data_IF_833908389214
#
_entry.id   IF_833908389214
#
_cell.length_a   1.000
_cell.length_b   1.000
_cell.length_c   1.000
_cell.angle_alpha   90.00
_cell.angle_beta   90.00
_cell.angle_gamma   90.00
#
_symmetry.space_group_name_H-M   'P 1'
#
loop_
_entity.id
_entity.type
_entity.pdbx_description
1 polymer ?
#
# COMPACT_ATOMS: atom_id res chain seq x y z
N UNK A 1 -12.00 -5.06 -2.52
CA UNK A 1 -11.22 -3.98 -2.44
C UNK A 1 -10.15 -4.32 -3.11
N UNK A 2 -9.18 -3.39 -3.58
CA UNK A 2 -7.77 -3.44 -4.95
C UNK A 2 -7.00 -4.61 -4.49
N UNK A 3 -6.92 -5.23 -3.36
CA UNK A 3 -6.12 -6.03 -2.49
C UNK A 3 -6.82 -7.42 -2.75
N UNK A 4 -8.37 -7.89 -2.58
CA UNK A 4 -8.86 -8.82 -2.82
C UNK A 4 -8.71 -8.94 -4.14
N UNK A 5 -8.73 -8.21 -5.11
CA UNK A 5 -8.73 -8.58 -6.56
C UNK A 5 -6.63 -9.03 -7.30
N UNK A 6 -6.22 -8.64 -6.09
CA UNK A 6 -4.67 -9.44 -6.59
C UNK A 6 -4.30 -10.16 -5.58
N UNK A 7 -5.02 -10.86 -5.15
CA UNK A 7 -5.21 -12.17 -4.39
C UNK A 7 -5.13 -12.28 -2.89
N UNK A 8 -5.24 -10.61 -2.58
CA UNK A 8 -5.56 -11.17 -1.02
C UNK A 8 -4.65 -10.52 -0.15
N UNK A 9 -4.32 -10.11 1.19
CA UNK A 9 -3.19 -9.84 1.91
C UNK A 9 -2.24 -10.85 2.13
N UNK A 10 -2.39 -11.96 2.01
CA UNK A 10 -1.34 -13.34 1.96
C UNK A 10 -0.60 -13.10 0.92
N UNK A 11 -1.55 -12.86 -0.69
CA UNK A 11 -0.57 -12.47 -1.70
C UNK A 11 0.19 -11.35 -1.44
N UNK A 12 -0.17 -10.17 -1.47
CA UNK A 12 0.45 -8.95 -0.77
C UNK A 12 1.51 -8.81 0.12
N UNK A 13 1.48 -9.25 1.10
CA UNK A 13 2.60 -9.60 2.35
C UNK A 13 3.62 -10.26 1.43
N UNK A 14 4.07 -11.15 0.52
CA UNK A 14 4.97 -12.07 -0.29
C UNK A 14 5.37 -10.96 -1.08
N UNK A 15 4.20 -10.14 -1.94
CA UNK A 15 5.15 -8.87 -3.00
C UNK A 15 5.53 -7.98 -2.64
N UNK A 16 5.26 -7.76 -1.13
CA UNK A 16 5.67 -6.63 -0.73
C UNK A 16 7.08 -6.86 0.15
N UNK A 17 7.24 -7.61 0.61
CA UNK A 17 8.12 -8.40 2.06
C UNK A 17 7.32 -7.38 3.45
N UNK A 18 6.13 -7.16 3.66
CA UNK A 18 5.69 -6.66 4.70
C UNK A 18 4.60 -7.67 5.59
N UNK A 19 4.84 -8.09 6.75
CA UNK A 19 4.32 -9.13 7.36
C UNK A 19 2.31 -8.79 7.45
N UNK A 20 2.11 -9.66 7.25
CA UNK A 20 0.67 -10.08 6.82
C UNK A 20 -0.19 -8.96 8.01
N UNK A 21 0.24 -9.48 9.59
CA UNK A 21 -0.10 -8.67 10.74
C UNK A 21 -0.22 -7.04 10.32
N UNK A 22 1.00 -6.54 9.96
CA UNK A 22 0.88 -5.27 9.65
C UNK A 22 0.00 -4.75 8.66
N UNK A 23 -0.17 -5.58 7.51
CA UNK A 23 -0.89 -5.06 6.70
C UNK A 23 -2.51 -4.93 6.80
N UNK A 24 -2.63 -6.04 7.66
CA UNK A 24 -4.43 -6.48 8.16
C UNK A 24 -4.40 -5.34 9.06
N UNK A 25 -3.38 -4.62 10.12
CA UNK A 25 -3.98 -3.17 10.93
C UNK A 25 -4.09 -2.25 10.26
N UNK A 26 -3.36 -1.83 8.86
CA UNK A 26 -3.28 -0.97 8.01
C UNK A 26 -4.62 -0.71 7.13
N UNK A 27 -5.13 -2.01 6.91
CA UNK A 27 -6.24 -2.32 5.92
C UNK A 27 -7.94 -2.39 6.79
N UNK A 28 -7.43 -2.41 8.12
CA UNK A 28 -8.41 -2.51 9.47
C UNK A 28 -8.30 -0.72 9.89
N UNK A 29 -7.66 -0.03 9.29
CA UNK A 29 -8.12 1.60 9.75
C UNK A 29 -7.43 1.51 10.83
N UNK A 30 -6.43 0.58 11.61
CA UNK A 30 -6.10 0.95 12.89
C UNK A 30 -4.68 2.03 12.83
N UNK A 31 -3.90 2.39 11.52
CA UNK A 31 -2.66 3.13 11.24
C UNK A 31 -2.30 3.38 10.10
N UNK A 32 -2.40 4.71 9.87
CA UNK A 32 -1.66 5.41 8.76
C UNK A 32 -0.09 4.80 8.13
N UNK A 33 0.64 4.03 6.76
CA UNK A 33 1.76 3.48 7.00
C UNK A 33 2.59 4.91 6.77
N UNK A 34 3.66 4.53 6.74
CA UNK A 34 4.76 5.45 6.37
C UNK A 34 4.92 5.43 4.64
N UNK A 35 5.06 6.57 4.23
CA UNK A 35 5.53 6.78 2.70
C UNK A 35 6.45 5.70 2.20
N UNK A 36 6.89 5.17 2.81
CA UNK A 36 7.49 4.02 2.28
C UNK A 36 6.93 3.10 1.94
N UNK A 37 6.80 2.37 2.65
CA UNK A 37 5.49 1.15 2.84
C UNK A 37 4.36 1.56 1.87
N UNK A 38 3.68 2.62 1.81
CA UNK A 38 2.62 2.81 0.83
C UNK A 38 3.63 2.97 -0.44
N UNK A 39 4.49 3.05 -0.78
CA UNK A 39 4.84 2.71 -2.10
C UNK A 39 5.45 1.92 -2.62
N UNK A 40 5.78 0.91 -2.00
CA UNK A 40 5.78 -0.68 -1.95
C UNK A 40 4.66 -1.29 -2.12
N UNK A 41 3.64 -1.27 -1.63
CA UNK A 41 2.16 -1.55 -1.68
C UNK A 41 1.72 -1.34 -3.05
N UNK A 42 1.85 0.50 -3.52
CA UNK A 42 1.43 0.86 -4.59
C UNK A 42 2.06 0.02 -5.53
N UNK A 43 3.42 -0.01 -5.45
CA UNK A 43 4.28 -0.95 -7.08
C UNK A 43 4.20 -2.22 -6.53
N UNK A 44 3.99 -3.00 -5.80
CA UNK A 44 3.13 -4.39 -5.65
C UNK A 44 1.70 -4.71 -6.44
N UNK A 45 0.73 -3.74 -6.13
CA UNK A 45 -0.29 -3.79 -7.02
C UNK A 45 -0.56 -3.11 -8.36
N UNK A 46 0.97 -2.79 -8.86
CA UNK A 46 0.99 -1.88 -9.90
C UNK A 46 0.41 -0.70 -10.22
N UNK A 47 -0.19 -0.03 -8.95
CA UNK A 47 -0.84 1.06 -9.03
C UNK A 47 -0.03 2.03 -9.81
N UNK A 48 -0.65 2.82 -10.49
CA UNK A 48 0.02 3.97 -11.21
C UNK A 48 0.18 4.95 -10.22
N UNK A 49 1.62 5.57 -9.87
CA UNK A 49 1.62 6.82 -9.54
C UNK A 49 0.52 7.46 -10.01
N UNK A 50 -0.30 8.56 -9.25
CA UNK A 50 -0.99 9.53 -9.62
C UNK A 50 0.32 10.45 -9.26
N UNK A 51 0.93 11.21 -10.04
CA UNK A 51 2.34 12.42 -9.80
C UNK A 51 1.48 12.89 -8.81
N UNK A 52 1.61 13.44 -7.44
CA UNK A 52 0.57 14.30 -7.21
C UNK A 52 1.62 15.62 -6.99
N UNK A 53 1.19 16.16 -8.23
CA UNK A 53 1.77 17.53 -9.05
C UNK A 53 0.87 18.45 -7.74
N UNK A 54 0.98 18.18 -6.79
CA UNK A 54 0.58 19.17 -5.83
C UNK A 54 2.31 20.07 -5.90
N UNK A 55 2.04 21.21 -6.60
CA UNK A 55 3.20 22.30 -6.02
C UNK A 55 2.72 22.79 -4.46
N UNK A 56 3.65 22.80 -3.93
CA UNK A 56 3.86 23.15 -2.68
C UNK A 56 3.94 24.47 -2.58
N UNK A 57 2.44 25.35 -2.73
CA UNK A 57 2.39 26.62 -2.96
C UNK A 57 2.61 26.92 -1.68
N UNK A 58 3.67 27.99 -1.68
CA UNK A 58 4.40 28.87 -0.21
C UNK A 58 3.17 29.63 0.45
#
# INVERSE_FOLDING_TARGET
MIVDKNGGIKKLAELTGIPQPSLSRFFGGATMPRRATLLKIARALNLSQIEIATEWSR
#
